data_IF_927625505128
#
_entry.id   IF_927625505128
#
_cell.length_a   1.000
_cell.length_b   1.000
_cell.length_c   1.000
_cell.angle_alpha   90.00
_cell.angle_beta   90.00
_cell.angle_gamma   90.00
#
_symmetry.space_group_name_H-M   'P 1'
#
loop_
_entity.id
_entity.type
_entity.pdbx_description
1 polymer ?
#
# COMPACT_ATOMS: atom_id res chain seq x y z
N UNK A 1 -33.19 18.39 19.37
CA UNK A 1 -31.97 18.33 18.55
C UNK A 1 -30.62 17.56 18.62
N UNK A 2 -30.69 16.68 18.12
CA UNK A 2 -29.89 15.52 18.05
C UNK A 2 -28.65 15.84 17.59
N UNK A 3 -27.04 15.88 18.34
CA UNK A 3 -26.26 16.43 17.78
C UNK A 3 -25.00 14.93 17.19
N UNK A 4 -25.49 14.44 16.43
CA UNK A 4 -24.59 13.69 15.57
C UNK A 4 -23.53 13.66 14.53
N UNK A 5 -22.29 13.87 15.49
CA UNK A 5 -21.51 14.03 14.32
C UNK A 5 -20.57 12.73 14.20
N UNK A 6 -20.53 12.23 12.57
CA UNK A 6 -19.55 11.07 12.61
C UNK A 6 -18.65 11.69 11.56
N UNK A 7 -17.39 11.92 11.57
CA UNK A 7 -16.25 12.15 11.04
C UNK A 7 -15.29 11.08 10.56
N UNK A 8 -15.19 10.99 9.04
CA UNK A 8 -14.25 10.09 8.76
C UNK A 8 -12.58 10.44 9.40
N UNK A 9 -11.93 10.01 10.23
CA UNK A 9 -10.65 10.46 10.83
C UNK A 9 -9.42 9.25 10.12
N UNK A 10 -9.86 8.75 9.20
CA UNK A 10 -8.70 7.93 8.72
C UNK A 10 -9.47 6.74 7.81
N UNK A 11 -8.62 5.53 7.43
CA UNK A 11 -8.46 4.42 6.86
C UNK A 11 -7.95 3.32 7.29
N UNK A 12 -8.00 1.90 7.35
CA UNK A 12 -7.17 1.09 7.93
C UNK A 12 -6.73 0.53 6.70
N UNK A 13 -6.19 1.41 5.58
CA UNK A 13 -5.46 1.05 4.38
C UNK A 13 -4.22 1.42 4.40
N UNK A 14 -2.77 1.27 4.24
CA UNK A 14 -1.65 1.51 4.23
C UNK A 14 -1.51 2.28 3.11
N UNK A 15 -1.04 3.85 3.03
CA UNK A 15 -0.79 4.53 1.67
C UNK A 15 0.87 4.47 1.70
N UNK A 16 1.34 4.08 0.42
CA UNK A 16 2.81 3.14 0.02
C UNK A 16 3.47 4.68 -0.65
N UNK A 17 2.86 5.57 -1.33
CA UNK A 17 3.14 6.53 -1.98
C UNK A 17 2.79 8.72 -1.30
N UNK A 18 3.57 9.08 -1.75
CA UNK A 18 3.21 10.57 -1.55
C UNK A 18 2.03 11.38 -2.37
N UNK A 19 0.93 11.60 -1.54
CA UNK A 19 -0.37 12.15 -2.61
C UNK A 19 0.07 13.61 -2.38
N UNK A 20 0.87 14.11 -3.60
CA UNK A 20 1.19 14.95 -4.06
C UNK A 20 -0.32 15.92 -4.49
N UNK A 21 -0.67 15.43 -5.25
CA UNK A 21 -1.86 15.80 -6.38
C UNK A 21 -2.52 16.27 -5.06
N UNK A 22 -3.00 15.59 -4.19
CA UNK A 22 -4.15 15.75 -2.84
C UNK A 22 -3.73 16.76 -2.18
N UNK A 23 -2.44 16.99 -1.30
CA UNK A 23 -1.74 17.92 -0.95
C UNK A 23 -1.67 19.16 -1.71
N UNK A 24 -1.58 19.27 -2.95
CA UNK A 24 -1.59 20.21 -4.23
C UNK A 24 -2.95 20.89 -3.78
N UNK A 25 -3.76 20.39 -4.45
CA UNK A 25 -5.07 20.52 -4.91
C UNK A 25 -6.00 21.08 -3.45
N UNK A 26 -5.70 20.50 -2.05
CA UNK A 26 -5.79 20.94 -0.49
C UNK A 26 -5.16 22.62 -0.61
N UNK A 27 -4.12 22.30 -0.67
CA UNK A 27 -3.50 24.12 -0.82
C UNK A 27 -4.06 25.01 -1.96
N UNK A 28 -4.27 24.43 -2.92
CA UNK A 28 -4.82 25.55 -3.79
C UNK A 28 -6.16 25.88 -4.08
N UNK A 29 -7.30 24.67 -2.82
CA UNK A 29 -8.69 25.31 -2.92
C UNK A 29 -8.16 26.34 -1.71
N UNK A 30 -7.47 26.42 -0.83
CA UNK A 30 -8.12 27.32 0.40
C UNK A 30 -7.15 28.84 -0.85
N UNK A 31 -6.28 28.75 -1.46
CA UNK A 31 -6.02 30.20 -1.47
C UNK A 31 -6.95 30.18 -2.48
N UNK A 32 -8.05 29.62 -3.63
CA UNK A 32 -9.10 29.92 -4.21
C UNK A 32 -9.72 30.31 -3.62
N UNK A 33 -10.57 29.79 -2.36
CA UNK A 33 -11.19 30.14 -1.30
C UNK A 33 -10.73 31.35 -0.44
N UNK A 34 -9.63 32.08 -0.47
CA UNK A 34 -9.09 33.08 0.22
C UNK A 34 -9.56 34.30 -1.20
N UNK A 35 -8.65 34.03 -2.24
CA UNK A 35 -9.49 35.07 -2.93
C UNK A 35 -10.68 35.32 -3.11
N UNK A 36 -11.87 34.11 -3.48
CA UNK A 36 -13.24 34.45 -3.32
C UNK A 36 -13.94 34.88 -2.38
N UNK A 37 -13.61 34.80 -1.39
CA UNK A 37 -13.71 35.59 0.14
C UNK A 37 -13.75 36.59 -0.08
N UNK A 38 -12.44 37.18 0.19
CA UNK A 38 -11.59 38.76 0.21
C UNK A 38 -11.12 39.53 -1.06
N UNK A 39 -11.22 38.86 -1.85
CA UNK A 39 -11.16 39.51 -3.13
C UNK A 39 -11.65 38.57 -4.56
N UNK A 40 -12.45 38.59 -4.93
CA UNK A 40 -13.49 38.10 -5.93
C UNK A 40 -13.29 38.80 -7.20
N UNK A 41 -12.99 39.98 -7.34
CA UNK A 41 -12.92 40.23 -8.81
C UNK A 41 -11.88 41.35 -8.45
N UNK A 42 -10.76 41.44 -9.68
CA UNK A 42 -9.81 42.97 -9.86
C UNK A 42 -9.95 43.05 -10.85
N UNK A 43 -9.32 43.85 -11.80
CA UNK A 43 -8.77 43.44 -13.18
C UNK A 43 -8.19 42.32 -14.07
N UNK A 44 -7.60 41.70 -13.16
CA UNK A 44 -6.83 40.57 -13.82
C UNK A 44 -8.06 39.35 -13.87
N UNK A 45 -8.82 39.25 -12.68
CA UNK A 45 -9.77 37.74 -12.47
C UNK A 45 -10.96 38.00 -11.95
N UNK A 46 -11.73 37.47 -12.03
CA UNK A 46 -13.13 37.09 -12.02
C UNK A 46 -14.05 36.00 -11.05
N UNK A 47 -13.56 35.57 -10.02
CA UNK A 47 -14.05 34.52 -9.43
C UNK A 47 -15.80 34.22 -9.58
N UNK A 48 -16.43 35.19 -9.62
CA UNK A 48 -18.08 35.12 -10.13
C UNK A 48 -17.95 34.30 -11.66
N UNK A 49 -17.30 34.83 -12.42
CA UNK A 49 -17.17 34.04 -13.44
C UNK A 49 -16.70 32.45 -13.65
N UNK A 50 -16.34 31.55 -12.70
CA UNK A 50 -15.59 30.37 -12.63
C UNK A 50 -17.07 29.34 -11.88
N UNK A 51 -18.16 30.04 -11.39
CA UNK A 51 -19.32 29.42 -10.88
C UNK A 51 -20.28 29.05 -11.84
N UNK A 52 -20.59 27.35 -11.97
CA UNK A 52 -21.00 26.88 -12.68
C UNK A 52 -22.96 27.49 -12.66
N UNK A 53 -23.22 28.36 -13.66
CA UNK A 53 -24.64 28.72 -13.62
C UNK A 53 -25.14 27.81 -14.97
N UNK A 54 -26.16 26.87 -14.35
CA UNK A 54 -27.03 26.05 -15.33
C UNK A 54 -27.87 26.44 -16.31
N UNK A 55 -28.26 28.01 -15.89
CA UNK A 55 -28.69 29.12 -17.20
C UNK A 55 -28.16 28.88 -18.47
N UNK A 56 -26.36 29.25 -18.54
CA UNK A 56 -25.59 29.53 -19.19
C UNK A 56 -24.64 28.38 -18.86
N UNK A 57 -24.58 27.39 -19.17
CA UNK A 57 -23.55 26.16 -18.98
C UNK A 57 -22.42 25.99 -19.80
N UNK A 58 -21.14 25.65 -19.51
CA UNK A 58 -19.91 26.10 -19.75
C UNK A 58 -19.17 24.95 -19.60
N UNK A 59 -18.52 24.27 -19.98
CA UNK A 59 -17.47 22.99 -20.08
C UNK A 59 -16.72 23.74 -19.20
N UNK A 60 -15.86 25.17 -19.22
CA UNK A 60 -14.92 25.76 -18.47
C UNK A 60 -15.43 25.68 -16.72
N UNK A 61 -16.78 26.56 -16.96
CA UNK A 61 -17.35 26.53 -15.43
C UNK A 61 -17.82 25.31 -14.70
N UNK A 62 -17.92 24.28 -15.75
CA UNK A 62 -17.60 22.92 -15.03
C UNK A 62 -17.28 22.62 -14.23
N UNK A 63 -15.67 22.79 -15.17
CA UNK A 63 -14.43 22.46 -14.10
C UNK A 63 -14.16 23.32 -12.81
N UNK A 64 -14.16 24.87 -13.35
CA UNK A 64 -13.99 25.43 -12.48
C UNK A 64 -14.43 25.88 -11.10
N UNK A 65 -16.11 25.44 -11.08
CA UNK A 65 -16.85 25.65 -10.08
C UNK A 65 -16.11 24.93 -9.03
N UNK A 66 -15.74 23.79 -8.89
CA UNK A 66 -15.05 22.93 -8.02
C UNK A 66 -13.67 23.39 -7.00
N UNK A 67 -13.28 24.98 -7.40
CA UNK A 67 -12.22 25.32 -6.74
C UNK A 67 -12.99 26.47 -5.93
N UNK A 68 -14.11 26.69 -6.36
CA UNK A 68 -15.38 28.17 -5.30
C UNK A 68 -15.35 27.25 -4.00
N UNK A 69 -15.69 28.27 -2.48
CA UNK A 69 -15.86 27.37 -1.59
C UNK A 69 -16.80 28.98 -0.58
N UNK A 70 -18.55 28.77 -0.75
CA UNK A 70 -18.96 30.17 0.05
C UNK A 70 -18.71 30.24 1.25
N UNK A 71 -17.72 29.43 2.09
CA UNK A 71 -17.58 29.33 3.63
C UNK A 71 -16.43 28.81 4.05
N UNK A 72 -16.08 29.03 5.43
CA UNK A 72 -15.36 28.04 6.29
C UNK A 72 -15.59 26.46 6.31
N UNK A 73 -16.66 26.56 6.83
CA UNK A 73 -17.01 24.86 7.09
C UNK A 73 -17.21 24.38 5.78
N UNK A 74 -17.69 24.88 4.81
CA UNK A 74 -17.47 24.11 3.24
C UNK A 74 -16.11 23.71 2.77
N UNK A 75 -15.29 24.76 2.86
CA UNK A 75 -13.74 24.49 2.20
C UNK A 75 -13.62 23.37 3.66
N UNK A 76 -13.48 23.21 4.56
CA UNK A 76 -13.11 22.23 5.83
C UNK A 76 -13.12 21.29 5.55
N UNK A 77 -14.41 20.82 5.42
CA UNK A 77 -15.66 19.08 5.38
C UNK A 77 -14.40 18.99 3.88
N UNK A 78 -14.55 19.99 2.65
CA UNK A 78 -14.14 19.66 1.54
C UNK A 78 -12.36 18.92 1.54
N UNK A 79 -11.70 19.59 2.01
CA UNK A 79 -10.02 19.15 2.63
C UNK A 79 -10.20 18.34 3.39
N UNK A 80 -10.99 17.86 4.17
CA UNK A 80 -11.26 16.81 5.36
C UNK A 80 -11.21 15.38 4.22
N UNK A 81 -12.15 15.48 3.38
CA UNK A 81 -12.49 14.58 2.56
C UNK A 81 -11.63 14.04 1.81
N UNK A 82 -11.10 15.56 1.19
CA UNK A 82 -9.89 15.03 -0.33
C UNK A 82 -8.34 14.42 0.84
N UNK A 83 -8.01 15.08 1.93
CA UNK A 83 -6.81 14.12 2.59
C UNK A 83 -7.35 12.66 2.84
N UNK A 84 -8.38 12.47 4.21
CA UNK A 84 -8.75 11.22 3.99
C UNK A 84 -8.73 9.81 2.80
N UNK A 85 -9.65 10.53 1.94
CA UNK A 85 -9.58 9.45 0.89
C UNK A 85 -9.02 9.96 -0.27
N UNK A 86 -9.06 10.83 -0.74
CA UNK A 86 -8.15 11.74 -2.12
C UNK A 86 -6.58 10.90 -1.63
N UNK A 87 -6.00 10.77 -0.76
CA UNK A 87 -4.18 10.26 -0.58
C UNK A 87 -4.75 8.70 -0.32
N UNK A 88 -5.59 8.03 -0.30
CA UNK A 88 -5.37 6.28 -0.37
C UNK A 88 -5.97 6.14 -1.71
N UNK A 89 -6.77 7.04 -2.76
CA UNK A 89 -6.99 6.74 -4.11
C UNK A 89 -6.09 7.40 -4.90
N UNK A 90 -5.03 8.42 -4.50
CA UNK A 90 -4.13 8.82 -5.29
C UNK A 90 -2.99 7.99 -5.48
N UNK A 91 -2.42 7.37 -4.50
CA UNK A 91 -1.57 6.24 -4.04
C UNK A 91 -1.82 4.79 -4.62
N UNK A 92 -2.89 4.56 -5.17
CA UNK A 92 -3.58 3.54 -5.91
C UNK A 92 -3.60 3.45 -7.79
N UNK A 93 -4.25 4.81 -7.70
CA UNK A 93 -4.17 5.29 -9.01
C UNK A 93 -3.21 5.77 -9.91
N UNK A 94 -2.48 6.82 -8.98
CA UNK A 94 -1.71 7.45 -9.58
C UNK A 94 -2.01 9.17 -9.25
N UNK A 95 -0.91 9.86 -9.48
CA UNK A 95 -1.65 11.27 -9.76
C UNK A 95 -2.60 11.66 -11.09
N UNK A 96 -2.20 11.34 -12.04
CA UNK A 96 -2.47 11.35 -13.26
C UNK A 96 -4.18 10.98 -13.33
N UNK A 97 -4.46 9.79 -12.70
CA UNK A 97 -5.56 9.34 -13.09
C UNK A 97 -6.47 9.99 -11.74
N UNK A 98 -5.87 9.95 -10.58
CA UNK A 98 -6.95 10.83 -9.62
C UNK A 98 -7.47 12.25 -10.05
N UNK A 99 -6.07 12.51 -10.63
CA UNK A 99 -6.91 14.05 -11.09
C UNK A 99 -8.03 14.39 -12.02
N UNK A 100 -7.95 13.04 -13.18
CA UNK A 100 -8.85 12.64 -13.84
C UNK A 100 -10.57 11.94 -13.09
N UNK A 101 -10.52 11.55 -12.02
CA UNK A 101 -11.26 10.86 -11.47
C UNK A 101 -11.41 12.09 -10.69
N UNK A 102 -10.76 13.15 -9.96
CA UNK A 102 -11.43 14.45 -9.28
C UNK A 102 -12.42 15.29 -10.78
N UNK A 103 -11.73 15.75 -11.64
CA UNK A 103 -11.47 16.42 -12.36
C UNK A 103 -13.05 16.10 -13.34
N UNK A 104 -13.64 14.95 -13.83
CA UNK A 104 -14.24 14.35 -14.88
C UNK A 104 -15.50 14.13 -13.73
N UNK A 105 -15.56 13.68 -13.02
CA UNK A 105 -16.33 13.76 -12.05
C UNK A 105 -16.92 14.79 -11.66
N UNK A 106 -16.63 16.13 -11.21
CA UNK A 106 -17.00 17.09 -10.99
C UNK A 106 -17.99 17.47 -12.12
N UNK A 107 -17.46 18.08 -13.72
CA UNK A 107 -18.10 18.26 -14.88
C UNK A 107 -19.22 17.41 -14.97
N UNK A 108 -18.98 15.95 -14.72
CA UNK A 108 -20.09 14.71 -14.96
C UNK A 108 -21.36 15.31 -13.78
N UNK A 109 -21.26 15.86 -12.23
CA UNK A 109 -21.72 15.96 -11.66
C UNK A 109 -22.77 17.62 -11.71
N UNK A 110 -21.93 18.74 -12.26
CA UNK A 110 -22.52 19.97 -12.65
C UNK A 110 -23.20 19.36 -13.81
N UNK A 111 -22.91 18.71 -15.27
CA UNK A 111 -24.01 18.35 -16.07
C UNK A 111 -25.36 17.28 -15.46
N UNK A 112 -25.35 16.50 -14.78
CA UNK A 112 -26.17 16.06 -13.93
C UNK A 112 -27.23 17.29 -13.15
N UNK A 113 -26.48 18.46 -12.55
CA UNK A 113 -27.49 18.55 -11.87
C UNK A 113 -28.05 19.75 -12.49
N UNK A 114 -27.42 20.46 -13.83
CA UNK A 114 -28.58 20.50 -14.80
C UNK A 114 -29.72 19.89 -15.72
N UNK A 115 -29.39 18.66 -15.72
CA UNK A 115 -30.48 18.23 -16.53
C UNK A 115 -31.40 17.75 -15.65
N UNK A 116 -30.78 17.34 -14.41
CA UNK A 116 -32.27 17.33 -13.26
C UNK A 116 -32.84 18.49 -12.94
N UNK A 117 -32.43 19.88 -12.82
CA UNK A 117 -32.86 21.29 -12.37
C UNK A 117 -33.90 21.35 -13.50
N UNK A 118 -33.36 21.01 -14.97
CA UNK A 118 -34.10 21.79 -16.23
C UNK A 118 -35.68 20.98 -16.24
N UNK A 119 -34.88 19.85 -15.29
CA UNK A 119 -36.57 18.57 -15.89
C UNK A 119 -37.65 19.31 -14.58
N UNK A 120 -37.07 19.49 -13.25
CA UNK A 120 -38.40 19.52 -11.93
C UNK A 120 -38.20 20.38 -11.55
N UNK A 121 -36.75 21.69 -11.55
CA UNK A 121 -36.76 22.93 -11.05
C UNK A 121 -36.56 24.11 -12.14
N UNK A 122 -37.15 24.30 -13.27
CA UNK A 122 -36.58 25.41 -13.77
C UNK A 122 -36.64 26.56 -13.70
N UNK A 123 -36.84 26.58 -12.47
CA UNK A 123 -37.05 27.97 -11.62
C UNK A 123 -35.50 28.14 -11.00
N UNK A 124 -34.53 27.75 -11.00
CA UNK A 124 -33.60 27.10 -10.23
C UNK A 124 -32.40 27.32 -10.68
N UNK A 125 -32.57 27.33 -12.39
CA UNK A 125 -31.50 27.31 -13.13
C UNK A 125 -30.29 28.22 -12.98
N UNK A 126 -30.99 29.11 -12.35
CA UNK A 126 -30.20 30.87 -12.62
C UNK A 126 -28.95 30.38 -10.62
N UNK A 127 -29.38 29.28 -10.35
CA UNK A 127 -28.70 28.82 -8.99
C UNK A 127 -27.37 28.46 -9.19
N UNK A 128 -26.17 29.14 -9.00
CA UNK A 128 -24.57 28.73 -9.56
C UNK A 128 -24.77 27.47 -8.01
N UNK A 129 -23.66 27.08 -8.69
CA UNK A 129 -23.00 25.64 -8.46
C UNK A 129 -21.54 26.61 -7.81
N UNK A 130 -21.20 25.59 -6.77
CA UNK A 130 -19.69 26.12 -6.44
C UNK A 130 -19.59 24.77 -5.19
N UNK A 131 -18.11 24.82 -4.80
CA UNK A 131 -17.31 23.51 -4.34
C UNK A 131 -17.04 22.35 -4.89
N UNK A 132 -16.15 21.41 -4.03
CA UNK A 132 -15.08 20.76 -4.62
C UNK A 132 -16.12 19.32 -3.88
N UNK A 133 -17.02 19.43 -3.96
CA UNK A 133 -17.76 18.19 -2.99
C UNK A 133 -18.12 17.27 -4.28
N UNK A 134 -18.81 17.85 -5.40
CA UNK A 134 -18.99 17.03 -6.86
C UNK A 134 -17.43 16.12 -6.78
N UNK A 135 -16.36 16.78 -7.20
CA UNK A 135 -15.10 16.26 -7.06
C UNK A 135 -15.02 15.15 -6.15
N UNK A 136 -14.89 15.63 -4.51
CA UNK A 136 -14.99 14.49 -3.79
C UNK A 136 -16.01 13.37 -3.94
N UNK A 137 -17.18 13.69 -4.03
CA UNK A 137 -17.96 12.73 -4.14
C UNK A 137 -17.86 11.40 -5.60
N UNK A 138 -17.01 12.09 -6.55
CA UNK A 138 -16.70 11.24 -7.42
C UNK A 138 -15.20 10.06 -6.70
N UNK A 139 -14.63 11.14 -6.05
CA UNK A 139 -13.19 9.79 -5.21
C UNK A 139 -14.24 9.08 -4.32
N UNK A 140 -15.31 9.44 -3.54
CA UNK A 140 -15.90 8.45 -3.10
C UNK A 140 -16.66 7.65 -3.80
N UNK A 141 -17.18 7.55 -4.79
CA UNK A 141 -16.96 6.89 -5.83
C UNK A 141 -16.31 5.81 -6.13
N UNK A 142 -15.11 6.28 -6.86
CA UNK A 142 -13.75 5.43 -7.04
C UNK A 142 -13.20 4.50 -5.83
N UNK A 143 -13.65 4.97 -4.59
CA UNK A 143 -12.97 4.65 -3.59
C UNK A 143 -13.88 3.61 -3.29
N UNK A 144 -14.94 3.11 -3.22
CA UNK A 144 -16.31 2.36 -2.94
C UNK A 144 -15.71 1.16 -3.68
N UNK A 145 -15.30 1.33 -4.98
CA UNK A 145 -15.34 0.26 -6.16
C UNK A 145 -13.99 -0.18 -5.76
N UNK A 146 -12.74 0.55 -5.27
CA UNK A 146 -11.24 -0.01 -5.38
C UNK A 146 -10.74 -0.43 -3.98
N UNK A 147 -11.77 -0.34 -3.02
CA UNK A 147 -11.27 -0.66 -1.37
C UNK A 147 -12.75 -1.11 -0.82
N UNK A 148 -13.51 -1.73 -1.43
CA UNK A 148 -14.55 -2.39 -0.96
C UNK A 148 -14.00 -3.01 0.28
N UNK A 149 -13.09 -3.91 0.82
CA UNK A 149 -12.93 -4.68 1.57
C UNK A 149 -12.30 -3.91 2.93
N UNK A 150 -12.24 -2.69 2.46
CA UNK A 150 -12.04 -1.42 3.66
C UNK A 150 -12.62 -0.87 4.68
N UNK A 151 -12.24 -0.36 5.74
CA UNK A 151 -13.18 0.02 6.52
C UNK A 151 -12.84 1.47 7.40
N UNK A 152 -13.83 2.50 7.18
CA UNK A 152 -13.62 3.62 7.26
C UNK A 152 -13.42 3.85 9.23
N UNK A 153 -12.42 4.70 9.66
CA UNK A 153 -12.08 4.94 11.06
C UNK A 153 -12.96 6.10 11.03
N UNK A 154 -14.53 6.24 12.12
CA UNK A 154 -15.14 7.37 12.06
C UNK A 154 -15.01 7.62 13.75
N UNK A 155 -14.63 9.04 13.92
CA UNK A 155 -14.93 9.51 14.74
C UNK A 155 -16.28 10.44 15.37
N UNK A 156 -16.90 9.79 16.70
CA UNK A 156 -18.21 10.05 16.89
C UNK A 156 -18.21 11.15 18.22
N UNK A 157 -19.23 11.55 18.27
CA UNK A 157 -19.65 12.50 19.46
C UNK A 157 -20.41 12.30 19.37
N UNK A 158 -21.32 11.98 20.92
CA UNK A 158 -22.21 11.51 21.26
C UNK A 158 -22.83 12.71 22.31
N UNK A 159 -23.69 13.63 22.36
CA UNK A 159 -24.16 14.50 23.66
C UNK A 159 -25.67 14.58 23.56
N UNK A 160 -26.08 13.77 24.92
CA UNK A 160 -27.07 14.19 25.35
C UNK A 160 -27.37 14.68 27.02
N UNK A 161 -27.23 16.05 26.97
CA UNK A 161 -27.71 16.63 28.49
C UNK A 161 -28.38 15.80 29.54
N UNK A 162 -29.63 15.81 28.71
CA UNK A 162 -30.97 15.55 29.71
C UNK A 162 -30.84 14.08 30.19
N UNK A 163 -29.96 13.41 29.37
CA UNK A 163 -29.50 11.76 29.84
C UNK A 163 -28.04 11.47 30.53
N UNK A 164 -27.22 12.05 30.48
CA UNK A 164 -25.98 12.98 31.09
C UNK A 164 -25.31 11.81 30.49
N UNK A 165 -25.11 11.93 29.13
CA UNK A 165 -24.60 11.04 28.04
C UNK A 165 -23.74 12.15 27.43
N UNK A 166 -22.61 11.82 27.29
CA UNK A 166 -20.89 12.87 26.81
C UNK A 166 -20.07 11.53 26.71
N UNK A 167 -20.34 11.17 25.42
CA UNK A 167 -19.12 10.15 25.13
C UNK A 167 -18.47 9.99 23.70
N UNK A 168 -17.67 10.56 23.26
CA UNK A 168 -16.23 10.37 22.91
C UNK A 168 -15.41 9.28 22.03
N UNK A 169 -16.04 8.61 20.99
CA UNK A 169 -14.80 7.64 20.59
C UNK A 169 -14.80 7.19 18.76
N UNK A 170 -14.19 5.95 18.95
CA UNK A 170 -13.99 5.76 17.10
C UNK A 170 -14.19 4.17 16.89
N UNK A 171 -14.64 3.83 15.88
CA UNK A 171 -15.20 2.88 15.48
C UNK A 171 -15.14 2.40 14.31
N UNK A 172 -14.52 1.86 13.71
CA UNK A 172 -14.12 1.35 12.43
C UNK A 172 -15.44 0.54 11.72
N UNK A 173 -16.33 1.21 10.57
CA UNK A 173 -17.62 0.74 10.02
C UNK A 173 -16.79 0.22 7.94
N UNK A 174 -17.50 -0.54 8.12
CA UNK A 174 -17.24 -1.27 6.34
C UNK A 174 -17.48 -0.21 5.76
N UNK A 175 -16.54 -0.18 4.90
CA UNK A 175 -16.14 1.41 3.65
C UNK A 175 -17.53 1.07 2.99
N UNK A 176 -18.19 0.47 2.37
CA UNK A 176 -18.91 0.38 1.15
C UNK A 176 -20.34 0.26 2.32
N UNK A 177 -20.39 0.16 3.19
CA UNK A 177 -21.69 0.55 4.46
C UNK A 177 -21.59 2.02 4.49
N UNK A 178 -20.66 2.54 5.02
CA UNK A 178 -20.48 4.07 5.07
C UNK A 178 -20.55 4.77 3.73
N UNK A 179 -20.23 4.61 2.75
CA UNK A 179 -20.00 5.06 1.36
C UNK A 179 -21.69 4.99 1.14
N UNK A 180 -22.22 3.75 0.82
CA UNK A 180 -23.58 3.83 0.10
C UNK A 180 -24.86 4.42 0.85
N UNK A 181 -24.13 4.20 2.54
CA UNK A 181 -25.44 5.00 3.01
C UNK A 181 -25.49 6.21 3.03
N UNK A 182 -24.09 7.12 2.95
CA UNK A 182 -24.19 8.55 2.66
C UNK A 182 -24.57 8.91 0.85
N UNK A 183 -24.37 8.28 0.10
CA UNK A 183 -24.85 7.83 -0.92
C UNK A 183 -26.41 8.23 -1.02
N UNK A 184 -27.05 7.22 -0.52
CA UNK A 184 -28.48 7.20 -0.84
C UNK A 184 -28.96 7.86 0.40
N UNK A 185 -28.34 8.66 1.27
CA UNK A 185 -28.73 10.00 1.78
C UNK A 185 -28.95 11.34 0.80
N UNK A 186 -27.87 11.35 0.24
CA UNK A 186 -27.69 11.82 -1.27
C UNK A 186 -28.29 12.45 -1.81
N UNK A 187 -28.99 10.97 -2.36
CA UNK A 187 -29.82 11.10 -3.68
C UNK A 187 -31.19 11.50 -3.21
N UNK A 188 -31.43 10.52 -1.99
CA UNK A 188 -32.86 11.36 -0.84
C UNK A 188 -32.88 13.03 -1.11
N UNK A 189 -31.84 13.46 -0.54
CA UNK A 189 -32.22 14.87 -0.64
C UNK A 189 -31.86 15.63 -1.44
N UNK A 190 -31.47 15.09 -3.33
CA UNK A 190 -31.60 15.57 -4.18
C UNK A 190 -32.94 15.48 -4.83
N UNK A 191 -33.67 14.61 -4.61
CA UNK A 191 -35.27 14.14 -5.11
C UNK A 191 -36.16 14.94 -4.30
N UNK A 192 -35.95 15.24 -2.36
CA UNK A 192 -36.52 16.09 -1.70
C UNK A 192 -37.03 17.54 -1.49
N UNK A 193 -35.24 18.02 -2.67
CA UNK A 193 -34.94 19.32 -2.78
C UNK A 193 -35.98 20.29 -4.04
N UNK A 194 -36.34 18.86 -5.14
CA UNK A 194 -37.39 19.47 -6.06
C UNK A 194 -38.48 20.10 -5.52
N UNK A 195 -38.75 21.19 -5.71
CA UNK A 195 -39.94 21.98 -5.18
C UNK A 195 -40.16 23.19 -3.91
N UNK A 196 -38.81 22.50 -3.69
CA UNK A 196 -38.35 23.38 -2.12
C UNK A 196 -37.56 25.12 -2.75
N UNK A 197 -37.72 26.15 -2.48
CA UNK A 197 -37.04 27.21 -2.75
C UNK A 197 -36.32 27.81 -2.28
N UNK A 198 -34.81 27.96 -2.09
CA UNK A 198 -33.61 28.33 -1.78
C UNK A 198 -32.55 28.55 -1.46
N UNK A 199 -31.33 28.90 -0.86
CA UNK A 199 -29.99 28.27 -0.96
C UNK A 199 -29.76 27.22 -0.67
N UNK A 200 -29.88 26.28 -1.52
CA UNK A 200 -29.41 24.61 -1.06
C UNK A 200 -28.32 24.23 -1.29
N UNK A 201 -27.98 23.44 -1.04
CA UNK A 201 -26.71 22.31 -1.33
C UNK A 201 -27.06 21.40 -2.76
N UNK A 202 -26.43 21.23 -3.71
CA UNK A 202 -26.65 20.67 -5.06
C UNK A 202 -26.65 19.46 -4.91
N UNK A 203 -27.63 18.75 -4.19
CA UNK A 203 -27.57 17.21 -3.84
C UNK A 203 -27.27 16.43 -5.13
N UNK A 204 -27.63 17.26 -6.09
CA UNK A 204 -27.21 16.03 -7.89
C UNK A 204 -26.07 16.30 -8.08
N UNK A 205 -25.54 17.27 -8.48
CA UNK A 205 -24.10 17.16 -8.16
C UNK A 205 -23.49 15.77 -7.33
N UNK A 206 -23.58 15.91 -6.13
CA UNK A 206 -22.58 14.42 -5.27
C UNK A 206 -23.66 13.35 -6.29
N UNK A 207 -25.00 13.29 -6.86
CA UNK A 207 -25.27 11.94 -7.04
C UNK A 207 -24.26 11.55 -8.68
N UNK A 208 -24.12 12.64 -9.44
CA UNK A 208 -23.62 12.20 -10.77
C UNK A 208 -22.18 12.35 -10.85
N UNK A 209 -21.58 12.96 -9.91
CA UNK A 209 -20.28 12.67 -9.70
C UNK A 209 -20.25 11.72 -8.85
N UNK A 210 -20.37 10.92 -8.24
CA UNK A 210 -20.04 9.74 -7.65
C UNK A 210 -20.42 8.52 -8.16
N UNK A 211 -21.57 8.31 -9.37
CA UNK A 211 -21.78 7.49 -10.70
C UNK A 211 -20.69 7.57 -11.43
N UNK A 212 -20.29 8.90 -11.79
CA UNK A 212 -19.07 9.13 -12.87
C UNK A 212 -18.19 8.53 -12.16
N UNK A 213 -17.39 8.82 -10.79
CA UNK A 213 -16.48 8.01 -10.04
C UNK A 213 -16.68 6.51 -10.00
N UNK A 214 -17.56 6.10 -9.85
CA UNK A 214 -17.52 4.43 -10.16
C UNK A 214 -16.95 4.09 -11.46
N UNK A 215 -17.87 4.28 -12.51
CA UNK A 215 -17.57 4.52 -14.00
C UNK A 215 -16.09 4.64 -14.33
N UNK A 216 -15.32 5.72 -14.13
CA UNK A 216 -13.81 6.07 -14.36
C UNK A 216 -13.13 5.16 -13.76
N UNK A 217 -13.66 4.88 -12.25
CA UNK A 217 -12.47 3.72 -11.28
C UNK A 217 -12.60 2.40 -12.59
N UNK A 218 -14.22 1.91 -12.50
CA UNK A 218 -14.41 0.41 -13.35
C UNK A 218 -13.31 0.67 -14.69
N UNK A 219 -13.46 1.47 -15.43
CA UNK A 219 -12.95 1.49 -16.47
C UNK A 219 -11.14 1.65 -16.02
N UNK A 220 -10.75 1.83 -15.35
CA UNK A 220 -9.43 2.12 -14.62
C UNK A 220 -8.86 0.52 -14.15
N UNK A 221 -9.45 -0.46 -14.32
CA UNK A 221 -9.23 -1.82 -13.83
C UNK A 221 -9.68 -1.96 -12.33
N UNK A 222 -10.43 -1.05 -11.55
CA UNK A 222 -10.49 -0.73 -9.68
C UNK A 222 -10.58 -2.30 -9.51
N UNK A 223 -11.35 -3.09 -9.98
CA UNK A 223 -12.19 -4.08 -9.77
C UNK A 223 -11.07 -5.54 -9.57
N UNK A 224 -10.49 -5.68 -10.94
CA UNK A 224 -9.19 -6.44 -10.82
C UNK A 224 -8.37 -6.43 -9.57
N UNK A 225 -8.27 -5.24 -9.55
CA UNK A 225 -7.05 -4.81 -8.50
C UNK A 225 -7.27 -4.87 -7.14
N UNK A 226 -8.57 -4.40 -6.51
CA UNK A 226 -9.20 -4.44 -4.94
C UNK A 226 -9.81 -6.01 -5.36
N UNK A 227 -10.07 -6.92 -5.90
CA UNK A 227 -10.08 -8.03 -5.76
C UNK A 227 -9.12 -9.08 -5.48
N UNK A 228 -7.38 -8.70 -6.11
CA UNK A 228 -6.11 -9.22 -5.61
C UNK A 228 -5.97 -8.56 -4.25
N UNK A 229 -5.72 -7.24 -4.09
CA UNK A 229 -5.50 -6.42 -2.92
C UNK A 229 -5.83 -7.20 -1.64
N UNK A 230 -7.19 -6.96 -1.80
CA UNK A 230 -8.39 -7.92 -0.55
C UNK A 230 -7.61 -9.23 0.13
N UNK A 231 -7.34 -9.83 -1.01
CA UNK A 231 -6.35 -11.21 -0.59
C UNK A 231 -5.54 -10.77 0.35
N UNK A 232 -4.39 -9.73 -0.25
CA UNK A 232 -3.14 -9.54 0.86
C UNK A 232 -3.67 -8.71 2.31
N UNK A 233 -4.79 -7.97 2.29
CA UNK A 233 -5.09 -7.20 3.28
C UNK A 233 -5.28 -8.62 4.39
N UNK A 234 -6.70 -9.01 3.89
CA UNK A 234 -7.16 -10.33 4.81
C UNK A 234 -6.04 -11.26 4.78
N UNK A 235 -5.06 -11.76 3.96
CA UNK A 235 -3.48 -12.54 5.07
C UNK A 235 -3.04 -12.00 5.88
N UNK A 236 -2.98 -10.63 5.64
CA UNK A 236 -1.41 -9.68 6.66
C UNK A 236 -2.93 -9.58 8.19
N UNK A 237 -4.27 -9.79 7.64
CA UNK A 237 -5.00 -9.50 8.95
C UNK A 237 -5.10 -10.73 9.96
N UNK A 238 -5.09 -11.85 8.88
CA UNK A 238 -5.09 -12.99 9.63
C UNK A 238 -4.03 -13.55 10.51
N UNK A 239 -3.44 -13.14 9.58
CA UNK A 239 -1.34 -13.33 10.12
C UNK A 239 -1.48 -12.35 11.75
N UNK A 240 -1.67 -11.10 11.88
CA UNK A 240 -2.04 -10.89 12.85
C UNK A 240 -2.82 -10.98 14.05
N UNK A 241 -3.66 -11.72 13.93
CA UNK A 241 -4.80 -12.45 14.70
C UNK A 241 -4.16 -13.70 14.76
N UNK A 242 -3.24 -14.50 14.53
CA UNK A 242 -2.51 -15.70 14.71
C UNK A 242 -3.17 -16.43 13.56
N UNK A 243 -4.18 -16.76 12.98
CA UNK A 243 -4.73 -16.99 11.86
C UNK A 243 -4.02 -18.21 10.79
N UNK A 244 -3.10 -18.74 11.25
CA UNK A 244 -2.11 -18.72 10.26
C UNK A 244 -2.42 -19.28 9.21
N UNK A 245 -3.78 -20.61 9.11
CA UNK A 245 -4.01 -21.44 7.86
C UNK A 245 -4.93 -20.71 6.81
N UNK A 246 -5.54 -19.78 7.67
CA UNK A 246 -6.57 -18.67 6.77
C UNK A 246 -5.70 -17.41 6.02
N UNK A 247 -4.70 -17.12 6.76
CA UNK A 247 -3.43 -16.38 6.45
C UNK A 247 -2.51 -17.01 5.30
N UNK A 248 -2.67 -18.45 5.21
CA UNK A 248 -1.63 -19.16 3.90
C UNK A 248 -2.68 -19.12 2.59
N UNK A 249 -4.01 -19.58 2.99
CA UNK A 249 -5.06 -19.55 1.83
C UNK A 249 -4.68 -17.83 1.52
N UNK A 250 -5.34 -16.87 1.84
CA UNK A 250 -5.10 -15.81 1.23
C UNK A 250 -3.62 -15.42 0.63
N UNK A 251 -2.82 -15.49 1.14
CA UNK A 251 -1.50 -15.35 0.51
C UNK A 251 -1.41 -15.84 -0.38
N UNK A 252 -1.60 -17.21 -0.40
CA UNK A 252 -1.45 -17.61 -2.25
C UNK A 252 -2.41 -17.28 -2.97
N UNK A 253 -4.07 -17.32 -2.98
CA UNK A 253 -4.84 -16.46 -3.57
C UNK A 253 -4.23 -15.20 -4.52
N UNK A 254 -3.35 -14.20 -3.54
CA UNK A 254 -2.57 -13.37 -4.15
C UNK A 254 -1.48 -13.41 -4.87
N UNK A 255 -1.27 -14.11 -4.48
CA UNK A 255 0.08 -14.57 -5.37
C UNK A 255 -0.07 -15.22 -6.84
N UNK A 256 -1.17 -15.90 -6.67
CA UNK A 256 -2.11 -16.00 -8.22
C UNK A 256 -2.51 -15.44 -9.32
N UNK A 257 -2.74 -14.20 -8.01
CA UNK A 257 -3.27 -13.04 -9.12
C UNK A 257 -2.21 -12.20 -9.43
N UNK A 258 -0.87 -12.23 -8.67
CA UNK A 258 0.00 -11.05 -8.52
C UNK A 258 1.09 -11.85 -8.76
N UNK A 259 2.23 -12.67 -9.31
CA UNK A 259 3.08 -13.38 -9.06
C UNK A 259 4.50 -12.48 -9.12
N UNK A 260 4.13 -11.48 -9.79
CA UNK A 260 5.30 -10.43 -9.86
C UNK A 260 5.93 -9.81 -8.52
N UNK A 261 4.74 -9.86 -7.49
CA UNK A 261 4.72 -8.74 -5.98
C UNK A 261 6.13 -9.87 -5.40
N UNK A 262 7.30 -9.99 -5.84
CA UNK A 262 8.05 -10.87 -5.33
C UNK A 262 8.17 -10.42 -3.48
N UNK A 263 7.87 -9.29 -2.74
CA UNK A 263 7.97 -9.02 -1.66
C UNK A 263 7.25 -9.63 -0.44
N UNK A 264 5.71 -10.03 -1.35
CA UNK A 264 4.94 -11.18 -0.60
C UNK A 264 5.27 -12.62 -0.16
N UNK A 265 6.05 -12.96 -0.99
CA UNK A 265 6.48 -14.50 -0.80
C UNK A 265 7.61 -14.71 0.37
N UNK A 266 8.33 -13.94 0.81
CA UNK A 266 8.52 -14.20 2.41
C UNK A 266 7.36 -14.17 3.32
N UNK A 267 6.60 -13.56 3.09
CA UNK A 267 5.81 -13.30 4.05
C UNK A 267 4.60 -14.36 3.88
N UNK A 268 4.18 -14.83 2.69
CA UNK A 268 3.64 -15.98 2.91
C UNK A 268 4.63 -17.45 3.87
N UNK A 269 5.98 -17.46 3.64
CA UNK A 269 6.50 -18.11 3.91
C UNK A 269 6.82 -17.80 5.39
N UNK A 270 6.82 -17.70 5.96
CA UNK A 270 6.39 -17.08 7.21
C UNK A 270 4.69 -17.48 7.80
N UNK A 271 3.79 -17.59 7.13
CA UNK A 271 2.64 -18.40 7.44
C UNK A 271 2.66 -19.77 7.47
N UNK A 272 3.47 -20.33 6.30
CA UNK A 272 4.01 -21.50 6.34
C UNK A 272 4.58 -22.68 7.33
N UNK A 273 6.17 -21.61 7.95
CA UNK A 273 6.16 -21.61 8.95
C UNK A 273 5.52 -21.97 10.45
N UNK A 274 4.29 -20.75 10.68
CA UNK A 274 3.75 -21.01 11.55
C UNK A 274 2.95 -21.55 12.16
N UNK A 275 2.27 -22.68 10.74
CA UNK A 275 1.80 -23.54 11.15
C UNK A 275 2.43 -25.23 10.93
N UNK A 276 3.61 -24.74 10.91
CA UNK A 276 4.38 -25.91 11.06
C UNK A 276 4.84 -27.19 9.44
N UNK A 277 4.46 -26.40 8.54
CA UNK A 277 4.57 -26.84 7.16
C UNK A 277 5.65 -25.92 6.54
N UNK A 278 6.87 -27.21 7.01
CA UNK A 278 8.58 -26.55 6.40
C UNK A 278 8.71 -26.67 5.38
N UNK A 279 7.91 -27.89 4.65
CA UNK A 279 8.30 -28.22 2.80
C UNK A 279 7.57 -27.11 2.32
N UNK A 280 6.24 -26.67 2.53
CA UNK A 280 6.34 -25.40 1.95
C UNK A 280 6.89 -24.08 2.13
N UNK A 281 7.07 -24.01 3.27
CA UNK A 281 7.61 -23.19 3.33
C UNK A 281 9.12 -22.84 2.75
N UNK A 282 9.39 -24.15 2.61
CA UNK A 282 11.05 -24.36 2.00
C UNK A 282 11.09 -23.99 0.87
N UNK A 283 9.67 -24.32 0.10
CA UNK A 283 9.83 -23.86 -1.53
C UNK A 283 9.84 -22.83 -1.88
N UNK A 284 8.97 -21.72 -0.89
CA UNK A 284 8.19 -20.75 -1.05
C UNK A 284 9.38 -19.16 -1.31
N UNK A 285 10.02 -19.29 0.08
CA UNK A 285 11.68 -18.98 0.39
C UNK A 285 12.59 -19.26 -0.73
N UNK A 286 12.98 -20.59 -1.18
CA UNK A 286 13.24 -20.90 -2.46
C UNK A 286 12.75 -20.06 -3.96
N UNK A 287 11.70 -19.95 -4.30
CA UNK A 287 10.94 -19.21 -5.09
C UNK A 287 11.19 -17.55 -4.49
N UNK A 288 11.33 -17.29 -3.74
CA UNK A 288 11.43 -15.83 -3.18
C UNK A 288 12.56 -15.13 -3.79
N UNK A 289 13.64 -15.96 -3.13
CA UNK A 289 15.10 -15.95 -3.28
C UNK A 289 15.60 -15.96 -4.62
N UNK A 290 15.31 -16.86 -5.60
CA UNK A 290 15.44 -16.86 -6.84
C UNK A 290 15.07 -15.71 -7.62
N UNK A 291 13.25 -15.12 -7.06
CA UNK A 291 12.90 -14.01 -7.72
C UNK A 291 13.47 -12.47 -7.64
N UNK A 292 14.25 -12.58 -6.42
CA UNK A 292 14.81 -11.34 -6.09
C UNK A 292 16.23 -11.31 -6.45
N UNK A 293 16.59 -12.37 -6.68
CA UNK A 293 17.95 -12.57 -7.66
C UNK A 293 18.07 -12.26 -8.85
N UNK A 294 16.85 -12.48 -10.09
CA UNK A 294 16.43 -12.31 -10.78
C UNK A 294 16.24 -10.26 -11.04
N UNK A 295 15.39 -10.17 -9.92
CA UNK A 295 15.58 -9.22 -10.18
C UNK A 295 16.22 -7.41 -9.77
N UNK A 296 17.82 -8.61 -10.14
CA UNK A 296 18.94 -7.60 -8.94
C UNK A 296 18.46 -7.09 -7.77
N UNK A 297 17.90 -7.58 -6.81
CA UNK A 297 17.61 -7.40 -5.64
C UNK A 297 18.83 -8.44 -4.67
N UNK A 298 19.40 -8.17 -4.64
CA UNK A 298 20.20 -8.95 -3.87
C UNK A 298 20.40 -8.64 -2.35
N UNK A 299 20.38 -7.62 -1.57
CA UNK A 299 20.11 -7.61 -0.20
C UNK A 299 18.87 -8.52 0.17
N UNK A 300 18.03 -8.14 -0.49
CA UNK A 300 16.44 -8.86 -0.68
C UNK A 300 17.03 -10.55 -0.25
N UNK A 301 17.71 -10.84 -1.31
CA UNK A 301 17.57 -12.23 -1.26
C UNK A 301 18.75 -12.66 -0.02
N UNK A 302 19.62 -12.21 -0.07
CA UNK A 302 20.38 -12.21 1.04
C UNK A 302 19.61 -12.40 2.53
N UNK A 303 19.22 -11.38 2.74
CA UNK A 303 18.03 -11.50 3.71
C UNK A 303 17.25 -12.64 4.43
N UNK A 304 16.72 -12.95 2.99
CA UNK A 304 15.63 -13.56 2.91
C UNK A 304 16.00 -14.93 3.17
N UNK A 305 17.40 -15.31 2.42
CA UNK A 305 18.44 -16.74 2.42
C UNK A 305 18.66 -16.83 4.26
N UNK A 306 19.10 -16.22 4.89
CA UNK A 306 19.61 -15.48 6.02
C UNK A 306 18.67 -16.21 7.11
N UNK A 307 17.26 -15.48 6.77
CA UNK A 307 16.17 -16.05 7.39
C UNK A 307 15.37 -17.47 7.06
N UNK A 308 15.62 -17.49 5.89
CA UNK A 308 15.41 -18.98 5.83
C UNK A 308 16.03 -19.83 6.65
N UNK A 309 17.53 -19.93 6.49
CA UNK A 309 18.32 -20.61 7.13
C UNK A 309 18.07 -20.82 8.75
N UNK A 310 17.73 -19.61 9.39
CA UNK A 310 17.55 -19.34 10.59
C UNK A 310 15.93 -20.09 11.17
N UNK A 311 15.25 -20.23 10.10
CA UNK A 311 14.47 -20.88 10.58
C UNK A 311 13.63 -22.32 10.34
N UNK A 312 14.83 -22.46 9.34
CA UNK A 312 14.38 -23.80 9.06
C UNK A 312 16.33 -24.55 8.32
N UNK A 313 16.40 -25.40 9.32
CA UNK A 313 17.30 -26.05 9.94
C UNK A 313 18.20 -26.80 8.79
N UNK A 314 17.49 -27.60 7.65
CA UNK A 314 18.15 -27.98 6.63
C UNK A 314 18.20 -27.54 5.26
N UNK A 315 17.77 -26.11 5.37
CA UNK A 315 17.43 -25.10 4.62
C UNK A 315 18.93 -24.94 3.75
N UNK A 316 18.01 -25.24 1.96
CA UNK A 316 19.43 -25.47 1.36
C UNK A 316 19.05 -24.98 -0.16
N UNK A 317 19.41 -23.96 -0.94
CA UNK A 317 19.13 -24.24 -2.32
C UNK A 317 20.63 -24.38 -3.15
N UNK A 318 19.75 -24.70 -4.50
CA UNK A 318 20.56 -25.23 -5.65
C UNK A 318 21.81 -24.71 -5.93
N UNK A 319 22.94 -25.52 -5.66
CA UNK A 319 24.36 -25.68 -5.36
C UNK A 319 24.95 -24.25 -6.20
N UNK A 320 24.94 -23.82 -7.23
CA UNK A 320 24.59 -22.49 -7.60
C UNK A 320 24.35 -21.12 -6.94
N UNK A 321 23.24 -21.54 -7.05
CA UNK A 321 22.78 -20.27 -5.76
C UNK A 321 23.21 -20.15 -4.53
N UNK A 322 23.14 -21.44 -4.03
CA UNK A 322 23.70 -21.50 -2.95
C UNK A 322 24.58 -20.28 -2.61
N UNK A 323 26.07 -21.03 -3.14
CA UNK A 323 27.68 -20.54 -3.48
C UNK A 323 27.12 -19.16 -3.57
N UNK A 324 26.71 -18.25 -4.88
CA UNK A 324 26.58 -17.16 -5.22
C UNK A 324 26.49 -16.25 -3.90
N UNK A 325 25.25 -16.54 -3.47
CA UNK A 325 24.56 -16.03 -2.00
C UNK A 325 25.66 -16.17 -0.83
N UNK A 326 26.31 -17.42 -0.52
CA UNK A 326 27.35 -17.27 0.56
C UNK A 326 28.73 -16.36 -0.22
N UNK A 327 29.24 -16.49 -0.87
CA UNK A 327 30.33 -15.30 -1.50
C UNK A 327 29.77 -14.15 -1.72
N UNK A 328 28.05 -13.66 -1.52
CA UNK A 328 28.13 -12.61 -2.01
C UNK A 328 28.07 -12.14 -0.54
N UNK A 329 27.28 -12.70 0.91
CA UNK A 329 27.56 -12.65 2.09
C UNK A 329 28.99 -12.25 2.49
N UNK A 330 30.12 -13.11 1.99
CA UNK A 330 31.32 -13.15 2.49
C UNK A 330 32.02 -11.72 2.16
N UNK A 331 31.31 -11.20 0.70
CA UNK A 331 31.98 -10.11 0.19
C UNK A 331 31.22 -8.72 0.94
N UNK A 332 29.62 -9.18 0.96
CA UNK A 332 29.49 -7.82 2.19
C UNK A 332 29.86 -7.66 3.52
N UNK A 333 30.83 -8.47 4.13
CA UNK A 333 31.15 -8.39 5.64
C UNK A 333 30.21 -9.40 6.18
N UNK A 334 28.89 -10.01 5.76
CA UNK A 334 28.31 -11.39 6.77
C UNK A 334 28.86 -11.89 7.14
N UNK A 335 30.11 -12.28 7.67
CA UNK A 335 30.66 -13.14 7.45
C UNK A 335 30.21 -14.71 8.41
N UNK A 336 29.34 -14.59 9.40
CA UNK A 336 28.73 -15.21 10.29
C UNK A 336 28.16 -16.40 9.30
N UNK A 337 26.77 -15.54 8.50
CA UNK A 337 26.00 -15.94 7.63
C UNK A 337 26.41 -16.57 6.25
N UNK A 338 27.72 -15.72 6.04
CA UNK A 338 28.69 -16.71 4.93
C UNK A 338 28.79 -17.93 5.52
N UNK A 339 29.33 -18.31 7.06
CA UNK A 339 29.95 -19.44 7.60
C UNK A 339 28.86 -20.61 7.20
N UNK A 340 27.57 -19.87 7.97
CA UNK A 340 26.73 -20.85 8.20
C UNK A 340 26.03 -21.47 6.63
N UNK A 341 25.78 -20.60 5.83
CA UNK A 341 25.55 -20.71 4.84
C UNK A 341 26.81 -21.89 4.11
N UNK A 342 28.25 -21.73 4.16
CA UNK A 342 29.01 -22.80 3.71
C UNK A 342 28.85 -23.92 4.35
N UNK A 343 29.17 -24.45 6.04
CA UNK A 343 28.57 -25.42 6.04
C UNK A 343 27.14 -26.03 5.52
N UNK A 344 26.23 -25.15 5.41
CA UNK A 344 24.72 -25.71 5.18
C UNK A 344 25.14 -26.60 3.56
N UNK A 345 26.17 -25.70 3.09
CA UNK A 345 26.65 -26.50 1.60
C UNK A 345 27.10 -27.56 1.32
N UNK A 346 28.30 -27.80 2.50
CA UNK A 346 28.66 -28.95 2.61
C UNK A 346 28.38 -29.84 3.44
N UNK A 347 26.89 -29.81 4.47
CA UNK A 347 26.21 -30.81 4.73
C UNK A 347 25.27 -31.52 3.39
N UNK A 348 24.99 -30.94 2.40
CA UNK A 348 23.93 -31.21 1.26
C UNK A 348 24.77 -31.90 -0.16
N UNK A 349 26.34 -30.54 0.02
CA UNK A 349 26.97 -31.01 -1.52
C UNK A 349 28.39 -31.51 -1.26
N UNK A 350 28.56 -32.51 -0.42
CA UNK A 350 29.43 -32.67 0.05
C UNK A 350 30.95 -33.11 -0.99
N UNK A 351 30.11 -33.87 -1.82
CA UNK A 351 30.73 -33.99 -2.93
C UNK A 351 31.26 -33.28 -4.35
N UNK A 352 30.53 -32.08 -4.13
CA UNK A 352 30.98 -31.12 -4.96
C UNK A 352 32.52 -30.20 -5.47
N UNK A 353 32.65 -29.71 -6.45
CA UNK A 353 34.10 -29.82 -6.58
C UNK A 353 34.43 -28.61 -6.19
N UNK A 354 33.36 -27.47 -5.92
CA UNK A 354 33.56 -26.12 -5.01
C UNK A 354 33.88 -26.73 -3.21
N UNK A 355 33.80 -27.70 -2.48
CA UNK A 355 33.72 -28.69 -1.35
C UNK A 355 35.06 -28.14 -0.54
N UNK A 356 36.19 -28.64 -1.63
CA UNK A 356 37.71 -28.13 -0.80
C UNK A 356 37.81 -26.69 -0.53
N UNK A 357 37.51 -26.12 -1.37
CA UNK A 357 37.75 -24.33 -1.49
C UNK A 357 36.78 -23.88 -0.33
N UNK A 358 35.44 -24.46 -0.79
CA UNK A 358 34.45 -23.97 0.64
C UNK A 358 35.54 -24.10 2.40
N UNK A 359 35.79 -25.40 2.22
CA UNK A 359 36.55 -26.19 3.82
C UNK A 359 37.71 -24.71 4.04
N UNK A 360 38.42 -24.29 2.80
CA UNK A 360 39.68 -23.51 2.69
C UNK A 360 38.98 -22.11 2.85
N UNK A 361 37.73 -21.81 2.45
CA UNK A 361 37.39 -20.00 2.87
C UNK A 361 36.71 -20.28 4.18
N UNK A 362 36.18 -21.13 4.71
CA UNK A 362 35.84 -21.24 6.41
C UNK A 362 36.59 -20.97 7.31
N UNK A 363 38.03 -21.98 7.23
CA UNK A 363 39.34 -21.87 7.79
C UNK A 363 39.72 -20.42 7.68
N UNK A 364 39.83 -19.88 6.68
CA UNK A 364 40.43 -18.57 6.41
C UNK A 364 39.39 -17.31 7.06
N UNK A 365 38.03 -17.59 6.89
CA UNK A 365 37.35 -16.56 7.62
C UNK A 365 37.48 -16.31 9.43
N UNK A 366 37.13 -18.24 9.97
CA UNK A 366 37.25 -18.27 11.17
C UNK A 366 39.06 -18.02 11.73
N UNK A 367 40.05 -17.80 11.16
CA UNK A 367 41.24 -17.75 11.28
C UNK A 367 41.24 -15.81 11.25
N UNK A 368 40.79 -15.32 10.58
CA UNK A 368 41.09 -13.78 9.99
C UNK A 368 40.32 -12.92 11.08
N UNK A 369 39.24 -13.60 10.91
CA UNK A 369 38.14 -12.61 10.72
C UNK A 369 37.14 -12.67 12.41
N UNK A 370 37.61 -13.95 12.71
CA UNK A 370 37.00 -14.32 14.56
C UNK A 370 37.63 -14.83 15.07
N UNK A 371 39.33 -14.46 14.45
CA UNK A 371 40.47 -15.07 15.57
C UNK A 371 39.99 -16.54 16.50
N UNK A 372 39.68 -17.38 15.73
CA UNK A 372 39.29 -18.72 16.30
C UNK A 372 40.38 -19.80 15.87
N UNK A 373 41.51 -19.72 15.87
CA UNK A 373 42.52 -20.55 14.92
C UNK A 373 42.18 -21.91 15.08
N UNK A 374 41.51 -22.51 16.45
CA UNK A 374 41.02 -23.69 16.38
C UNK A 374 39.89 -24.27 16.15
N UNK A 375 38.96 -23.52 15.88
CA UNK A 375 37.92 -23.69 14.41
C UNK A 375 38.47 -23.70 12.94
N UNK A 376 39.48 -22.75 12.91
CA UNK A 376 39.77 -22.67 11.42
C UNK A 376 41.08 -24.31 11.17
N UNK A 377 41.51 -24.99 12.23
CA UNK A 377 42.70 -25.97 12.20
C UNK A 377 41.60 -27.21 11.86
N UNK A 378 40.39 -27.33 12.06
CA UNK A 378 39.41 -28.44 12.28
C UNK A 378 38.58 -27.90 10.67
N UNK A 379 38.77 -27.19 10.10
CA UNK A 379 37.92 -26.91 8.73
C UNK A 379 39.49 -27.52 7.55
N UNK A 380 40.60 -27.35 7.38
CA UNK A 380 42.02 -27.73 7.42
C UNK A 380 42.08 -29.23 7.29
N UNK A 381 42.13 -29.53 8.76
CA UNK A 381 42.21 -30.76 8.88
C UNK A 381 40.60 -31.96 7.88
N UNK A 382 39.68 -30.83 8.01
CA UNK A 382 38.76 -32.02 7.31
C UNK A 382 38.82 -31.64 5.63
N UNK A 383 39.26 -30.94 5.01
CA UNK A 383 40.20 -30.40 3.87
C UNK A 383 40.67 -31.50 3.22
N UNK A 384 41.82 -32.01 3.95
CA UNK A 384 43.09 -33.08 4.07
C UNK A 384 42.48 -34.05 3.98
N UNK A 385 41.66 -34.60 5.05
CA UNK A 385 41.06 -35.74 5.31
C UNK A 385 39.92 -36.46 4.56
N UNK A 386 38.74 -35.65 3.69
CA UNK A 386 37.90 -35.79 2.98
C UNK A 386 38.65 -35.24 1.77
N UNK A 387 39.37 -34.62 1.38
CA UNK A 387 39.68 -34.49 -0.51
C UNK A 387 41.42 -34.74 -0.35
N UNK A 388 42.17 -35.68 0.06
CA UNK A 388 43.14 -35.75 -0.20
C UNK A 388 44.05 -35.64 -1.33
N UNK A 389 43.69 -35.93 -2.56
CA UNK A 389 43.83 -35.57 -4.31
C UNK A 389 43.50 -34.01 -4.79
N UNK A 390 42.58 -33.41 -3.75
CA UNK A 390 42.54 -31.84 -4.36
C UNK A 390 44.21 -30.88 -3.99
N UNK A 391 44.21 -30.07 -5.16
CA UNK A 391 45.22 -29.09 -5.20
C UNK A 391 45.35 -28.17 -4.19
N UNK A 392 44.28 -27.95 -3.24
CA UNK A 392 44.40 -26.89 -1.89
C UNK A 392 44.89 -27.63 -0.85
N UNK A 393 45.08 -29.26 -0.98
CA UNK A 393 45.78 -30.10 0.20
C UNK A 393 47.17 -29.47 0.86
N UNK A 394 48.16 -29.66 -0.16
CA UNK A 394 49.32 -28.73 0.56
C UNK A 394 49.23 -27.64 1.05
N UNK A 395 48.28 -26.72 0.40
CA UNK A 395 48.68 -25.37 1.23
C UNK A 395 47.73 -25.69 2.92
N UNK A 396 46.87 -26.12 2.84
CA UNK A 396 46.27 -26.82 4.03
C UNK A 396 46.67 -27.60 4.93
N UNK A 397 47.61 -28.09 4.79
CA UNK A 397 49.40 -28.56 5.19
C UNK A 397 49.62 -27.99 5.97
N UNK A 398 50.28 -26.96 5.15
CA UNK A 398 51.12 -25.52 5.38
C UNK A 398 50.68 -24.55 6.27
N UNK A 399 49.45 -24.50 6.41
CA UNK A 399 48.79 -23.24 7.36
C UNK A 399 48.31 -24.58 8.37
N UNK A 400 48.08 -25.42 8.72
CA UNK A 400 48.23 -26.27 9.86
C UNK A 400 49.00 -26.53 10.91
N UNK A 401 50.13 -26.13 10.28
CA UNK A 401 51.71 -26.30 10.85
C UNK A 401 51.71 -25.19 11.56
N UNK A 402 51.48 -24.12 10.74
CA UNK A 402 51.42 -22.65 11.18
C UNK A 402 50.71 -22.71 12.00
N UNK A 403 49.25 -22.79 12.04
CA UNK A 403 48.56 -22.69 13.15
C UNK A 403 48.68 -23.42 14.33
N UNK A 404 49.34 -24.70 14.03
CA UNK A 404 49.56 -25.84 15.01
C UNK A 404 50.89 -25.19 16.04
N UNK A 405 51.70 -24.92 15.85
CA UNK A 405 52.22 -23.78 16.31
C UNK A 405 52.47 -22.68 17.11
N UNK A 406 51.18 -22.11 16.46
CA UNK A 406 51.03 -20.82 17.45
C UNK A 406 49.59 -21.25 18.32
N UNK A 407 49.14 -22.49 18.27
CA UNK A 407 48.14 -22.81 19.30
C UNK A 407 48.42 -23.41 20.62
N UNK A 408 50.00 -24.13 20.52
CA UNK A 408 50.70 -24.41 21.57
C UNK A 408 51.45 -23.39 22.16
#
# INVERSE_FOLDING_TARGET
MYFFYYFPIGLDIKVTRRATITYFLSVFLVICFLFFKYNPFSRWWNFYAMIFDPSRPSIATAITHAYLHGGWIHIGVNILYLIVFGRVVEDRYGPFRFFLIFTLSSIAGAYTHLFLTSIFSPHDLQSGVIGASGATSGLLGAFVLRFYYSRIKIAYWVFFPLQAINKAGRVYVPSVLAVLLWFLLQSVRSVMQFGISGIHVAYSVHVGSFLAGVLLAAAFGAVKDAGAEKHLVHARNYFEKAEWFAAQGEYLNYIDKNPDDIDVYPEAARAFLCTGDRNSARRIYSLAIKKYLQAKLRDKAETTFIEAMKNISDFVLPEKMHLDLAYGMERTLKFGSAVTAYRRFLEMYPWSEDAPFIHLRMANIMERRFNKPGEALSFYKRLVSFYPDDSWVDFAKSEMMRLGEAAG
#
